data_IF_825355191776
#
_entry.id   IF_825355191776
#
_cell.length_a   1.000
_cell.length_b   1.000
_cell.length_c   1.000
_cell.angle_alpha   90.00
_cell.angle_beta   90.00
_cell.angle_gamma   90.00
#
_symmetry.space_group_name_H-M   'P 1'
#
loop_
_entity.id
_entity.type
_entity.pdbx_description
1 polymer ?
#
# COMPACT_ATOMS: atom_id res chain seq x y z
N UNK A 1 -22.21 -11.56 -15.22
CA UNK A 1 -22.56 -10.31 -14.18
C UNK A 1 -21.06 -9.91 -13.22
N UNK A 2 -20.35 -8.93 -13.79
CA UNK A 2 -19.51 -8.14 -12.97
C UNK A 2 -19.83 -7.87 -11.15
N UNK A 3 -19.95 -8.78 -10.49
CA UNK A 3 -20.25 -8.07 -8.86
C UNK A 3 -19.81 -6.98 -8.84
N UNK A 4 -20.50 -5.66 -8.29
CA UNK A 4 -19.37 -4.59 -7.87
C UNK A 4 -18.52 -5.26 -6.52
N UNK A 5 -17.20 -5.06 -6.33
CA UNK A 5 -16.71 -5.34 -5.18
C UNK A 5 -17.30 -4.40 -3.73
N UNK A 6 -17.76 -4.79 -2.77
CA UNK A 6 -17.78 -4.55 -1.33
C UNK A 6 -16.72 -4.58 -0.14
N UNK A 7 -15.42 -3.25 -0.34
CA UNK A 7 -14.80 -3.43 0.41
C UNK A 7 -14.92 -3.35 1.93
N UNK A 8 -14.16 -4.15 2.29
CA UNK A 8 -13.41 -3.77 4.01
C UNK A 8 -12.74 -3.60 4.34
N UNK A 9 -12.28 -2.41 5.36
CA UNK A 9 -11.19 -2.40 5.94
C UNK A 9 -11.08 -3.56 6.66
N UNK A 10 -9.80 -4.13 6.58
CA UNK A 10 -9.04 -5.20 7.44
C UNK A 10 -8.04 -4.89 8.57
N UNK A 11 -7.66 -3.70 8.57
CA UNK A 11 -6.13 -2.99 8.96
C UNK A 11 -5.60 -1.90 8.19
N UNK A 12 -4.41 -1.54 8.82
CA UNK A 12 -3.26 -0.76 7.88
C UNK A 12 -1.89 -1.13 8.08
N UNK A 13 -1.61 -0.71 7.55
CA UNK A 13 -0.13 -0.61 7.31
C UNK A 13 0.60 0.70 7.52
N UNK A 14 2.31 0.71 7.78
CA UNK A 14 2.63 2.01 8.12
C UNK A 14 2.35 2.64 9.86
N UNK A 15 2.37 3.89 9.82
CA UNK A 15 2.36 4.15 11.19
C UNK A 15 0.59 4.07 11.49
N UNK A 16 1.17 4.35 13.04
CA UNK A 16 -0.20 4.93 13.77
C UNK A 16 -1.22 6.19 13.20
N UNK A 17 0.02 7.08 12.59
CA UNK A 17 -1.25 8.62 11.98
C UNK A 17 -0.24 8.48 10.65
N UNK A 18 -0.82 7.01 9.79
CA UNK A 18 -0.06 6.67 7.88
C UNK A 18 -0.26 8.01 7.37
N UNK A 19 -1.20 8.96 7.53
CA UNK A 19 -1.60 9.79 6.36
C UNK A 19 -0.38 11.12 6.59
N UNK A 20 0.01 11.31 7.67
CA UNK A 20 0.91 12.12 7.67
C UNK A 20 2.57 11.27 7.23
N UNK A 21 2.59 9.78 8.15
CA UNK A 21 3.95 9.41 7.91
C UNK A 21 4.12 8.15 6.64
N UNK A 22 3.26 7.99 6.18
CA UNK A 22 3.22 7.26 4.91
C UNK A 22 2.82 5.83 5.41
N UNK A 23 1.87 4.82 5.01
CA UNK A 23 0.86 3.64 5.08
C UNK A 23 -0.38 3.66 4.50
N UNK A 24 -1.58 2.60 4.80
CA UNK A 24 -2.65 2.91 4.32
C UNK A 24 -3.86 2.00 4.73
N UNK A 25 -4.30 1.93 4.45
CA UNK A 25 -5.52 1.00 4.65
C UNK A 25 -5.73 -0.62 3.89
N UNK A 26 -6.10 -1.47 4.80
CA UNK A 26 -5.61 -3.20 3.67
C UNK A 26 -7.17 -2.98 3.22
N UNK A 27 -7.80 -3.26 2.21
CA UNK A 27 -8.78 -3.84 1.96
C UNK A 27 -9.19 -5.00 1.36
N UNK A 28 -10.14 -5.59 1.93
CA UNK A 28 -10.79 -7.06 2.01
C UNK A 28 -12.35 -6.81 0.74
N UNK A 29 -12.38 -7.57 -0.22
CA UNK A 29 -13.68 -7.94 -0.76
C UNK A 29 -14.56 -8.83 -0.19
N UNK A 30 -15.76 -8.11 0.38
CA UNK A 30 -16.72 -9.39 0.92
C UNK A 30 -17.26 -9.94 0.29
N UNK A 31 -17.44 -9.75 -0.98
CA UNK A 31 -18.21 -10.68 -1.85
C UNK A 31 -16.94 -12.39 -2.65
N UNK A 32 -15.62 -12.02 -2.21
CA UNK A 32 -14.94 -12.86 -2.44
C UNK A 32 -14.12 -12.67 -3.73
N UNK A 33 -15.00 -12.04 -4.67
CA UNK A 33 -14.20 -11.86 -6.19
C UNK A 33 -13.02 -11.33 -6.13
N UNK A 34 -12.61 -10.66 -5.64
CA UNK A 34 -11.38 -9.50 -5.90
C UNK A 34 -10.57 -10.05 -4.96
N UNK A 35 -9.13 -10.25 -5.55
CA UNK A 35 -8.15 -10.13 -4.26
C UNK A 35 -7.69 -8.82 -3.17
N UNK A 36 -7.32 -8.92 -2.38
CA UNK A 36 -7.45 -8.28 -1.46
C UNK A 36 -6.62 -6.65 -1.79
N UNK A 37 -6.08 -5.70 -1.24
CA UNK A 37 -5.89 -4.36 -2.20
C UNK A 37 -5.49 -3.22 -0.58
N UNK A 38 -4.02 -2.76 -1.10
CA UNK A 38 -3.54 -1.83 -0.40
C UNK A 38 -3.61 -0.63 -1.14
N UNK A 39 -4.43 0.79 -0.19
CA UNK A 39 -4.71 1.85 -0.69
C UNK A 39 -2.98 2.81 -0.26
N UNK A 40 -1.80 2.35 -0.67
CA UNK A 40 -0.86 3.34 0.18
C UNK A 40 -0.89 4.91 0.43
N UNK A 41 -0.80 6.00 0.77
CA UNK A 41 -0.71 7.12 0.84
C UNK A 41 0.81 7.53 1.43
N UNK A 42 1.30 7.97 0.09
CA UNK A 42 2.89 8.39 0.07
C UNK A 42 2.58 9.93 0.84
N UNK A 43 3.10 10.95 2.12
CA UNK A 43 3.09 12.22 2.31
C UNK A 43 3.59 13.03 1.03
N UNK A 44 3.32 14.03 1.29
CA UNK A 44 4.26 15.17 0.53
C UNK A 44 5.86 14.79 0.77
N UNK A 45 6.48 15.32 -0.41
CA UNK A 45 7.85 15.29 -0.50
C UNK A 45 8.55 16.64 0.16
N UNK A 46 7.87 17.48 -0.02
CA UNK A 46 7.91 18.98 0.12
C UNK A 46 7.64 18.97 1.97
N UNK A 47 8.99 20.10 2.45
CA UNK A 47 8.95 20.24 4.12
C UNK A 47 7.51 20.81 4.45
N UNK A 48 6.60 20.62 3.41
CA UNK A 48 5.13 21.04 3.87
C UNK A 48 4.25 20.50 5.08
N UNK A 49 3.85 21.33 6.09
CA UNK A 49 2.97 20.68 7.09
C UNK A 49 1.85 20.02 6.81
N UNK A 50 1.17 19.13 7.12
CA UNK A 50 -0.03 18.51 6.67
C UNK A 50 -0.95 19.33 6.43
N UNK A 51 -1.32 20.16 7.54
CA UNK A 51 -2.23 21.46 7.30
C UNK A 51 -2.00 21.99 5.84
N UNK A 52 -0.85 22.64 5.63
CA UNK A 52 -0.80 23.34 4.16
C UNK A 52 -1.58 23.05 2.69
N UNK A 53 -2.36 23.88 2.14
CA UNK A 53 -3.67 23.74 1.49
C UNK A 53 -2.68 23.20 0.36
N UNK A 54 -1.30 23.47 -0.04
CA UNK A 54 -0.37 23.04 -1.37
C UNK A 54 0.08 21.82 -0.95
N UNK A 55 -0.02 20.90 0.16
CA UNK A 55 0.63 19.53 0.54
C UNK A 55 -0.79 18.69 -0.53
N UNK A 56 0.37 18.01 -1.09
CA UNK A 56 -0.61 16.71 -2.05
C UNK A 56 0.43 15.28 -1.39
N UNK A 57 -0.97 14.63 -1.78
CA UNK A 57 -1.06 13.37 -1.46
C UNK A 57 -0.71 12.25 -2.60
N UNK A 58 -0.15 11.12 -2.52
CA UNK A 58 0.22 10.49 -3.63
C UNK A 58 -0.45 9.45 -2.70
N UNK A 59 -2.06 8.58 -3.76
CA UNK A 59 -2.61 7.39 -3.17
C UNK A 59 -2.21 6.35 -3.84
N UNK A 60 -1.46 5.48 -3.90
CA UNK A 60 -1.42 4.46 -5.10
C UNK A 60 -2.03 2.93 -4.58
N UNK A 61 -2.70 2.38 -5.09
CA UNK A 61 -3.91 1.42 -5.62
C UNK A 61 -3.16 0.25 -5.66
N UNK A 62 -2.43 -0.41 -4.48
CA UNK A 62 -1.95 -2.01 -5.03
C UNK A 62 -2.48 -3.17 -5.11
N UNK A 63 -3.06 -4.02 -5.98
CA UNK A 63 -3.69 -5.51 -5.86
C UNK A 63 -2.72 -6.17 -5.22
N UNK A 64 -2.72 -7.03 -3.66
CA UNK A 64 -2.07 -7.81 -3.29
C UNK A 64 -2.37 -9.13 -3.56
N UNK A 65 -1.74 -9.47 -4.97
CA UNK A 65 -2.06 -10.89 -5.26
C UNK A 65 -1.16 -11.69 -4.69
N UNK A 66 -1.48 -13.07 -4.29
CA UNK A 66 -0.65 -14.00 -3.62
C UNK A 66 0.54 -14.80 -4.36
N UNK A 67 1.33 -13.55 -5.02
CA UNK A 67 2.77 -13.94 -5.68
C UNK A 67 3.78 -12.71 -5.34
N UNK A 68 4.78 -13.71 -5.45
CA UNK A 68 6.08 -12.42 -5.87
C UNK A 68 6.67 -11.44 -7.29
N UNK A 69 5.86 -10.49 -7.12
CA UNK A 69 6.29 -9.25 -8.10
C UNK A 69 7.67 -9.96 -9.19
N UNK A 70 7.00 -10.51 -10.41
CA UNK A 70 8.13 -11.16 -11.39
C UNK A 70 9.11 -10.23 -11.87
N UNK A 71 8.81 -8.76 -11.70
CA UNK A 71 9.58 -7.57 -12.55
C UNK A 71 10.57 -7.06 -11.65
N UNK A 72 11.16 -7.67 -10.55
CA UNK A 72 12.86 -7.65 -9.76
C UNK A 72 12.73 -9.03 -9.12
N UNK A 73 14.06 -8.90 -7.92
CA UNK A 73 14.94 -9.83 -7.52
C UNK A 73 14.37 -9.85 -6.05
N UNK A 74 13.79 -10.87 -5.49
CA UNK A 74 13.37 -10.89 -4.11
C UNK A 74 14.71 -11.13 -2.92
N UNK A 75 16.01 -11.35 -3.69
CA UNK A 75 17.56 -11.37 -2.78
C UNK A 75 17.94 -10.03 -2.60
N UNK A 76 17.72 -8.94 -3.67
CA UNK A 76 18.38 -8.09 -3.59
C UNK A 76 16.97 -6.95 -2.68
N UNK A 77 15.92 -7.20 -2.77
CA UNK A 77 15.20 -6.76 -1.36
C UNK A 77 14.92 -7.28 -0.57
N UNK A 78 15.29 -8.51 -0.29
CA UNK A 78 15.64 -8.94 1.05
C UNK A 78 16.79 -8.43 1.84
N UNK A 79 17.99 -8.57 1.11
CA UNK A 79 19.12 -8.17 1.63
C UNK A 79 19.44 -6.42 1.96
N UNK A 80 18.64 -5.78 1.68
CA UNK A 80 18.20 -4.43 1.61
C UNK A 80 17.59 -4.30 3.23
N UNK A 81 16.45 -5.04 2.78
CA UNK A 81 15.25 -5.35 4.23
C UNK A 81 15.64 -5.84 5.24
N UNK A 82 16.68 -6.57 5.34
CA UNK A 82 17.57 -7.26 6.46
C UNK A 82 16.58 -8.65 6.52
N UNK A 83 15.89 -9.21 5.68
CA UNK A 83 14.94 -10.33 5.51
C UNK A 83 15.80 -11.76 5.09
N UNK A 84 15.27 -12.63 5.32
CA UNK A 84 15.39 -14.20 4.59
C UNK A 84 14.67 -14.14 3.47
N UNK A 85 15.18 -14.57 2.35
CA UNK A 85 14.40 -14.31 1.05
C UNK A 85 13.64 -15.27 0.93
N UNK A 86 13.59 -16.49 1.95
CA UNK A 86 12.39 -17.44 1.69
C UNK A 86 11.05 -17.26 2.74
N UNK A 87 11.45 -16.28 3.82
CA UNK A 87 10.34 -15.67 4.69
C UNK A 87 9.91 -15.02 4.14
N UNK A 88 10.39 -14.00 3.11
CA UNK A 88 10.14 -13.00 2.68
C UNK A 88 9.23 -13.18 1.08
N UNK A 89 9.59 -14.53 0.90
CA UNK A 89 8.58 -15.31 -0.51
C UNK A 89 7.30 -15.62 0.35
N UNK A 90 7.42 -16.24 1.54
CA UNK A 90 6.37 -16.47 2.60
C UNK A 90 5.03 -16.00 2.69
N UNK A 91 5.73 -14.42 2.76
CA UNK A 91 4.84 -13.17 3.25
C UNK A 91 3.97 -12.77 2.37
N UNK A 92 4.34 -12.62 0.76
CA UNK A 92 3.53 -12.39 -0.20
C UNK A 92 2.70 -13.84 -0.59
N UNK A 93 2.67 -14.40 -0.12
CA UNK A 93 1.72 -16.02 0.00
C UNK A 93 0.73 -15.92 0.96
N UNK A 94 0.46 -15.03 2.18
CA UNK A 94 0.41 -15.01 3.65
C UNK A 94 -1.12 -15.37 3.25
N UNK A 95 -1.69 -16.37 3.98
CA UNK A 95 -3.66 -15.43 3.91
C UNK A 95 -3.87 -14.38 4.87
N UNK A 96 -2.85 -13.88 5.29
CA UNK A 96 -3.32 -12.65 6.02
C UNK A 96 -3.14 -11.74 5.14
N UNK A 97 -4.05 -10.46 4.73
CA UNK A 97 -3.80 -9.72 3.45
C UNK A 97 -3.20 -8.40 4.31
N UNK A 98 -2.75 -8.24 5.73
CA UNK A 98 -2.03 -7.14 6.32
C UNK A 98 -0.54 -7.61 5.98
N UNK A 99 -0.47 -8.86 6.40
CA UNK A 99 0.66 -9.90 6.34
C UNK A 99 1.68 -9.63 4.57
N UNK A 100 0.58 -9.63 3.90
CA UNK A 100 0.99 -9.66 2.06
C UNK A 100 1.29 -8.02 1.98
N UNK A 101 0.78 -7.26 2.73
CA UNK A 101 0.56 -5.52 2.28
C UNK A 101 1.83 -5.20 2.72
N UNK A 102 2.47 -5.79 4.16
CA UNK A 102 3.71 -5.72 4.58
C UNK A 102 5.35 -5.88 3.76
N UNK A 103 4.57 -6.88 2.66
CA UNK A 103 5.77 -7.70 1.98
C UNK A 103 5.77 -6.55 0.56
N UNK A 104 4.51 -6.29 0.27
CA UNK A 104 4.60 -5.18 -1.16
C UNK A 104 5.01 -3.68 -0.27
N UNK A 105 4.99 -3.38 0.76
CA UNK A 105 5.81 -2.60 1.49
C UNK A 105 7.48 -2.30 1.24
N UNK A 106 7.73 -3.59 1.81
CA UNK A 106 9.14 -4.13 1.41
C UNK A 106 9.89 -3.47 0.01
N UNK A 107 9.11 -4.25 -0.57
CA UNK A 107 9.16 -3.97 -2.29
C UNK A 107 9.56 -3.02 -2.85
N UNK A 108 8.33 -1.97 -2.66
CA UNK A 108 7.96 -0.65 -2.90
C UNK A 108 8.99 0.27 -2.24
N UNK A 109 9.54 0.09 -1.09
CA UNK A 109 10.87 0.88 -0.37
C UNK A 109 11.80 0.97 -1.51
N UNK A 110 12.03 -0.20 -1.91
CA UNK A 110 13.53 -0.52 -2.65
C UNK A 110 12.81 0.25 -4.57
N UNK A 111 12.19 -0.72 -4.66
CA UNK A 111 11.54 -0.34 -6.26
C UNK A 111 10.91 0.97 -6.78
N UNK A 112 10.07 1.47 -5.58
CA UNK A 112 8.97 2.77 -5.91
C UNK A 112 7.68 1.80 -6.17
N UNK A 113 6.71 2.62 -5.19
CA UNK A 113 5.68 2.46 -5.55
C UNK A 113 4.74 2.52 -6.48
N UNK A 114 5.63 3.80 -7.73
CA UNK A 114 4.79 3.62 -8.73
C UNK A 114 5.05 2.62 -10.02
N UNK A 115 5.80 1.61 -9.70
CA UNK A 115 5.46 0.17 -10.24
C UNK A 115 4.64 -0.64 -10.39
N UNK A 116 4.06 -0.31 -9.04
CA UNK A 116 2.64 -1.51 -9.15
C UNK A 116 1.34 -0.38 -9.33
N UNK A 117 1.41 1.13 -9.38
CA UNK A 117 0.43 1.61 -9.93
C UNK A 117 1.06 3.00 -10.58
N UNK A 118 0.89 3.28 -11.83
CA UNK A 118 1.11 3.98 -12.97
C UNK A 118 0.61 5.21 -12.90
N UNK A 119 -0.84 5.04 -12.43
CA UNK A 119 -1.84 6.26 -12.28
C UNK A 119 -2.02 6.84 -11.03
N UNK A 120 -1.39 6.64 -9.90
CA UNK A 120 -2.06 6.79 -8.51
C UNK A 120 -2.50 8.51 -8.35
N UNK A 121 -3.81 7.99 -7.47
CA UNK A 121 -4.42 9.99 -7.13
C UNK A 121 -3.46 10.22 -6.89
N UNK A 122 -3.88 11.66 -6.95
CA UNK A 122 -2.92 13.15 -5.88
C UNK A 122 -4.14 13.41 -5.10
N UNK A 123 -3.98 13.42 -4.03
CA UNK A 123 -5.27 14.08 -2.85
C UNK A 123 -4.60 15.76 -2.50
N UNK A 124 -5.41 17.09 -2.00
CA UNK A 124 -5.21 17.79 -1.19
C UNK A 124 -5.69 17.11 0.00
N UNK A 125 -4.94 18.42 0.89
CA UNK A 125 -5.19 18.33 2.65
C UNK A 125 -7.50 17.99 2.35
N UNK A 126 -8.20 18.40 2.01
CA UNK A 126 -9.85 18.51 2.13
C UNK A 126 -9.50 17.08 1.40
N UNK A 127 -9.64 16.86 0.59
CA UNK A 127 -9.70 15.44 0.43
C UNK A 127 -8.89 13.90 1.19
N UNK A 128 -7.65 14.28 1.63
CA UNK A 128 -7.34 13.47 2.73
C UNK A 128 -8.44 13.11 3.67
N UNK A 129 -8.84 14.41 4.07
CA UNK A 129 -9.62 14.11 5.43
C UNK A 129 -10.96 14.16 5.46
N UNK A 130 -11.57 14.13 3.90
CA UNK A 130 -12.88 13.11 3.62
C UNK A 130 -12.91 12.27 3.51
N UNK A 131 -11.71 11.77 2.97
CA UNK A 131 -11.56 9.99 2.56
C UNK A 131 -11.13 9.51 3.78
N UNK A 132 -10.55 9.70 4.61
CA UNK A 132 -9.75 9.27 5.64
C UNK A 132 -9.85 9.55 7.33
N UNK A 133 -10.64 10.45 7.37
CA UNK A 133 -10.83 10.94 8.62
C UNK A 133 -9.82 11.36 9.32
N UNK A 134 -8.54 11.95 8.34
CA UNK A 134 -7.64 12.24 8.92
C UNK A 134 -7.50 14.15 9.26
#
# INVERSE_FOLDING_TARGET
MTQQPDWEEVGHIGDVNWPEHGGGPVLVDRTGVYAPELEYVEPPTDDLEFSDPNARWMVYRVVLEPEVPSWGDIKDVAQVMDRDPQEFAADFVSDDPIQRAGAYEDWARYYGWNNFDEYPLTLTCAEMNERYDA
#
